data_IF_315258522571
#
_entry.id   IF_315258522571
#
_cell.length_a   1.000
_cell.length_b   1.000
_cell.length_c   1.000
_cell.angle_alpha   90.00
_cell.angle_beta   90.00
_cell.angle_gamma   90.00
#
_symmetry.space_group_name_H-M   'P 1'
#
loop_
_entity.id
_entity.type
_entity.pdbx_description
1 polymer ?
#
# COMPACT_ATOMS: atom_id res chain seq x y z
N UNK A 1 11.88 19.86 8.07
CA UNK A 1 11.17 18.62 8.04
C UNK A 1 12.00 17.28 8.14
N UNK A 2 11.86 16.29 9.16
CA UNK A 2 12.71 15.28 9.76
C UNK A 2 12.23 13.70 8.90
N UNK A 3 13.73 13.21 8.36
CA UNK A 3 13.28 11.93 8.01
C UNK A 3 11.93 11.40 8.21
N UNK A 4 11.96 11.16 9.29
CA UNK A 4 10.37 10.56 9.71
C UNK A 4 9.29 11.22 9.37
N UNK A 5 9.38 12.61 9.61
CA UNK A 5 8.18 13.11 8.74
C UNK A 5 7.72 12.60 7.22
N UNK A 6 9.04 12.93 6.16
CA UNK A 6 8.65 12.26 4.43
C UNK A 6 8.28 10.88 4.95
N UNK A 7 9.06 9.86 5.65
CA UNK A 7 8.74 8.57 5.61
C UNK A 7 7.22 8.34 5.95
N UNK A 8 6.65 9.06 6.92
CA UNK A 8 5.33 8.93 7.39
C UNK A 8 4.31 9.56 6.29
N UNK A 9 4.73 10.49 5.39
CA UNK A 9 3.95 10.98 4.27
C UNK A 9 3.90 9.74 3.09
N UNK A 10 5.40 9.02 2.63
CA UNK A 10 5.56 8.11 1.77
C UNK A 10 4.40 7.32 2.53
N UNK A 11 4.19 6.72 3.88
CA UNK A 11 3.26 5.91 4.25
C UNK A 11 2.01 5.85 3.84
N UNK A 12 1.58 7.20 4.13
CA UNK A 12 0.13 7.50 4.08
C UNK A 12 -0.39 7.48 2.14
N UNK A 13 0.41 7.85 1.78
CA UNK A 13 0.56 7.56 0.36
C UNK A 13 0.40 6.55 -0.30
N UNK A 14 1.03 5.18 0.45
CA UNK A 14 0.80 3.80 0.21
C UNK A 14 -0.11 3.39 0.52
N UNK A 15 -0.69 3.91 1.80
CA UNK A 15 -1.85 3.38 2.44
C UNK A 15 -2.85 3.82 1.62
N UNK A 16 -3.20 5.20 1.22
CA UNK A 16 -4.44 5.90 -0.11
C UNK A 16 -4.68 4.49 -1.20
N UNK A 17 -3.16 4.59 -1.69
CA UNK A 17 -3.04 3.65 -3.01
C UNK A 17 -3.43 2.14 -2.59
N UNK A 18 -2.63 1.84 -1.50
CA UNK A 18 -3.82 0.53 -1.10
C UNK A 18 -5.16 0.19 -1.23
N UNK A 19 -6.03 0.97 -0.19
CA UNK A 19 -7.34 1.41 -0.42
C UNK A 19 -7.76 1.40 -1.78
N UNK A 20 -7.05 2.75 -2.97
CA UNK A 20 -7.55 2.49 -3.92
C UNK A 20 -7.37 0.87 -5.07
N UNK A 21 -6.49 0.59 -4.40
CA UNK A 21 -6.34 -1.11 -5.20
C UNK A 21 -7.33 -1.87 -4.47
N UNK A 22 -7.43 -1.67 -3.37
CA UNK A 22 -8.39 -2.93 -2.89
C UNK A 22 -10.00 -2.65 -3.34
N UNK A 23 -10.46 -1.55 -3.51
CA UNK A 23 -11.93 -1.06 -3.57
C UNK A 23 -11.72 -0.92 -5.18
N UNK A 24 -11.27 -0.62 -5.90
CA UNK A 24 -10.82 -0.60 -7.41
C UNK A 24 -9.80 -1.89 -8.14
N UNK A 25 -10.00 -3.15 -7.65
CA UNK A 25 -9.29 -4.21 -7.68
C UNK A 25 -9.73 -4.55 -9.57
N UNK A 26 -10.63 -4.73 -10.13
CA UNK A 26 -10.88 -4.65 -11.13
C UNK A 26 -9.99 -3.98 -12.26
N UNK A 27 -10.20 -2.77 -12.09
CA UNK A 27 -9.01 -1.77 -12.65
C UNK A 27 -8.03 -1.89 -12.19
N UNK A 28 -7.48 -2.07 -11.28
CA UNK A 28 -5.97 -2.52 -10.95
C UNK A 28 -5.53 -3.66 -11.48
N UNK A 29 -6.52 -4.53 -11.60
CA UNK A 29 -5.67 -6.12 -12.34
C UNK A 29 -5.43 -5.46 -13.79
N UNK A 30 -6.47 -4.70 -14.56
CA UNK A 30 -6.39 -4.18 -16.09
C UNK A 30 -4.78 -3.66 -16.34
N UNK A 31 -4.51 -2.96 -15.24
CA UNK A 31 -3.46 -2.18 -14.85
C UNK A 31 -2.05 -3.62 -14.97
N UNK A 32 -2.61 -4.15 -14.31
CA UNK A 32 -1.33 -5.23 -13.93
C UNK A 32 -1.12 -6.07 -14.47
N UNK A 33 -1.85 -6.68 -15.77
CA UNK A 33 -1.80 -7.60 -16.84
C UNK A 33 -2.95 -8.89 -15.92
N UNK A 34 -2.96 -9.88 -16.78
CA UNK A 34 -3.61 -11.04 -16.74
C UNK A 34 -3.02 -12.23 -15.76
N UNK A 35 -1.44 -12.28 -15.61
CA UNK A 35 -0.74 -12.97 -14.88
C UNK A 35 0.31 -12.58 -14.24
N UNK A 36 0.86 -13.17 -12.89
CA UNK A 36 1.74 -13.04 -12.21
C UNK A 36 3.13 -13.32 -12.76
N UNK A 37 4.16 -12.85 -12.50
CA UNK A 37 5.78 -13.56 -12.98
C UNK A 37 5.55 -14.99 -12.89
N UNK A 38 5.21 -15.65 -12.09
CA UNK A 38 4.86 -17.19 -12.08
C UNK A 38 4.05 -18.00 -12.95
N UNK A 39 3.40 -17.46 -13.04
CA UNK A 39 2.58 -18.11 -14.59
C UNK A 39 1.00 -18.18 -13.84
N UNK A 40 0.63 -17.73 -13.08
CA UNK A 40 -0.73 -17.50 -11.94
C UNK A 40 -1.49 -16.26 -12.25
N UNK A 41 -2.64 -16.89 -12.20
CA UNK A 41 -3.87 -15.95 -12.58
C UNK A 41 -3.52 -14.76 -11.48
N UNK A 42 -3.49 -13.67 -12.82
CA UNK A 42 -3.42 -12.48 -11.57
C UNK A 42 -5.33 -12.11 -10.85
N UNK A 43 -6.38 -12.58 -10.31
CA UNK A 43 -7.74 -12.46 -10.00
C UNK A 43 -7.66 -11.25 -9.06
N UNK A 44 -9.10 -10.66 -9.21
CA UNK A 44 -9.17 -9.15 -8.90
C UNK A 44 -9.37 -9.47 -7.22
N UNK A 45 -9.46 -11.29 -6.78
CA UNK A 45 -9.42 -10.77 -5.10
C UNK A 45 -8.22 -11.06 -4.67
N UNK A 46 -7.13 -11.81 -5.53
CA UNK A 46 -5.92 -11.65 -5.46
C UNK A 46 -5.14 -9.77 -5.24
N UNK A 47 -5.78 -9.07 -6.29
CA UNK A 47 -5.26 -7.90 -6.52
C UNK A 47 -5.57 -7.02 -4.82
N UNK A 48 -6.81 -7.16 -4.34
CA UNK A 48 -7.96 -6.92 -3.54
C UNK A 48 -7.06 -6.93 -2.37
N UNK A 49 -6.19 -8.23 -2.04
CA UNK A 49 -5.70 -8.93 -0.77
C UNK A 49 -4.27 -8.16 -0.54
N UNK A 50 -3.51 -8.05 -1.76
CA UNK A 50 -2.46 -6.71 -1.83
C UNK A 50 -2.84 -5.08 -1.64
N UNK A 51 -3.86 -4.59 -1.77
CA UNK A 51 -4.30 -3.37 -1.81
C UNK A 51 -4.81 -3.33 0.00
N UNK A 52 -5.14 -4.24 0.46
CA UNK A 52 -5.61 -4.55 1.47
C UNK A 52 -4.42 -4.08 2.61
N UNK A 53 -3.44 -5.17 2.04
CA UNK A 53 -2.02 -5.50 2.26
C UNK A 53 -1.46 -4.01 3.15
N UNK A 54 -1.19 -3.40 1.45
CA UNK A 54 -0.40 -1.60 1.33
C UNK A 54 -1.26 -0.99 2.65
N UNK A 55 -3.11 -1.16 2.20
CA UNK A 55 -2.97 -0.22 3.49
C UNK A 55 -2.82 0.15 4.35
N UNK A 56 -3.15 -1.37 5.20
CA UNK A 56 -2.96 -1.77 6.43
C UNK A 56 -1.44 -1.12 7.27
N UNK A 57 -0.42 -1.66 5.75
CA UNK A 57 0.83 -1.69 6.35
C UNK A 57 1.26 -0.28 5.91
N UNK A 58 0.59 0.19 5.31
CA UNK A 58 1.20 2.14 4.97
C UNK A 58 0.44 2.76 6.47
N UNK A 59 -0.77 2.41 6.77
CA UNK A 59 -1.25 2.78 8.04
C UNK A 59 -0.83 2.94 9.28
N UNK A 60 -0.21 1.73 9.33
CA UNK A 60 0.78 1.11 10.43
C UNK A 60 1.57 2.05 10.62
N UNK A 61 2.58 2.10 9.54
CA UNK A 61 3.72 3.32 9.31
C UNK A 61 3.76 4.36 9.83
N UNK A 62 2.44 5.09 8.94
CA UNK A 62 1.89 6.26 9.33
C UNK A 62 2.19 6.70 10.92
N UNK A 63 1.13 5.73 11.16
CA UNK A 63 1.18 5.93 12.88
C UNK A 63 2.23 5.79 13.83
N UNK A 64 3.62 5.06 13.50
CA UNK A 64 4.88 5.20 14.14
C UNK A 64 5.74 6.13 13.47
N UNK A 65 5.25 6.59 12.60
CA UNK A 65 5.83 8.32 11.99
C UNK A 65 5.63 8.74 13.08
N UNK A 66 4.29 9.39 13.23
CA UNK A 66 3.76 10.41 13.07
C UNK A 66 3.03 10.33 15.06
N UNK A 67 3.51 9.22 15.63
CA UNK A 67 3.33 9.13 17.04
C UNK A 67 4.49 9.17 17.85
N UNK A 68 5.74 9.58 17.13
CA UNK A 68 6.86 9.84 17.55
C UNK A 68 7.95 8.50 18.40
N UNK A 69 7.62 7.04 17.76
CA UNK A 69 8.42 6.05 18.19
C UNK A 69 9.43 5.99 17.26
N UNK A 70 9.12 6.28 15.69
CA UNK A 70 10.45 6.52 15.19
C UNK A 70 11.37 7.41 15.13
N UNK A 71 12.52 7.08 15.43
CA UNK A 71 14.16 8.31 15.72
C UNK A 71 13.92 9.17 14.71
N UNK A 72 14.36 10.60 14.88
CA UNK A 72 14.26 11.78 14.70
C UNK A 72 15.11 12.02 13.38
N UNK A 73 15.79 11.16 13.12
CA UNK A 73 16.99 11.05 12.41
C UNK A 73 17.98 9.88 12.97
#
# INVERSE_FOLDING_TARGET
>A
MTAATWFGIGAVVVALWGVTIAVFNRWAQSIGGDQLMNGKPLTPRFVRVIGIFLAVVGTGIAVLAFSGVLPES
#
